data_IF_194580176172
#
_entry.id   IF_194580176172
#
_cell.length_a   1.000
_cell.length_b   1.000
_cell.length_c   1.000
_cell.angle_alpha   90.00
_cell.angle_beta   90.00
_cell.angle_gamma   90.00
#
_symmetry.space_group_name_H-M   'P 1'
#
loop_
_entity.id
_entity.type
_entity.pdbx_description
1 polymer ?
#
# COMPACT_ATOMS: atom_id res chain seq x y z
N UNK A 1 11.96 -21.36 -9.07
CA UNK A 1 12.77 -20.72 -8.05
C UNK A 1 12.56 -19.24 -8.59
N UNK A 2 12.02 -18.42 -7.63
CA UNK A 2 12.33 -16.97 -7.93
C UNK A 2 13.53 -16.69 -7.71
N UNK A 3 14.03 -15.83 -8.76
CA UNK A 3 15.33 -15.65 -8.59
C UNK A 3 14.92 -13.70 -8.29
N UNK A 4 15.69 -13.63 -6.50
CA UNK A 4 15.58 -12.56 -6.11
C UNK A 4 16.53 -11.68 -6.85
N UNK A 5 16.13 -10.55 -7.16
CA UNK A 5 16.97 -8.96 -7.49
C UNK A 5 18.29 -9.42 -6.49
N UNK A 6 19.46 -8.78 -7.07
CA UNK A 6 20.49 -8.91 -5.69
C UNK A 6 20.22 -7.50 -4.97
N UNK A 7 20.60 -7.96 -3.56
CA UNK A 7 20.67 -6.89 -2.72
C UNK A 7 21.22 -5.63 -3.47
N UNK A 8 20.32 -4.75 -3.33
CA UNK A 8 20.65 -2.78 -3.69
C UNK A 8 20.28 -1.75 -3.05
N UNK A 9 21.65 -0.91 -2.65
CA UNK A 9 21.50 -0.21 -1.35
C UNK A 9 20.65 1.31 -2.12
N UNK A 10 19.49 1.73 -1.04
CA UNK A 10 18.96 2.49 -2.19
C UNK A 10 18.66 3.69 -1.14
N UNK A 11 19.18 4.71 -1.41
CA UNK A 11 19.43 5.66 -0.62
C UNK A 11 17.93 6.63 0.04
N UNK A 12 18.16 6.76 1.17
CA UNK A 12 16.53 7.32 1.95
C UNK A 12 16.90 8.99 2.32
N UNK A 13 16.08 9.70 1.74
CA UNK A 13 16.23 11.27 2.11
C UNK A 13 15.43 11.49 3.32
N UNK A 14 15.88 12.16 4.24
CA UNK A 14 15.45 12.94 5.26
C UNK A 14 14.55 14.05 4.81
N UNK A 15 13.26 14.20 5.38
CA UNK A 15 12.30 15.43 5.11
C UNK A 15 13.25 16.86 3.97
N UNK A 16 13.46 16.96 5.87
CA UNK A 16 14.78 18.11 5.55
C UNK A 16 15.69 18.34 4.52
N UNK A 17 16.11 17.13 3.57
CA UNK A 17 16.86 17.33 2.68
C UNK A 17 16.26 17.78 1.42
N UNK A 18 14.92 17.40 0.70
CA UNK A 18 14.22 17.47 -0.29
C UNK A 18 13.41 18.72 -0.48
N UNK A 19 14.32 19.76 -0.88
CA UNK A 19 14.20 20.80 -1.32
C UNK A 19 12.66 21.38 -2.31
N UNK A 20 12.54 20.09 -3.27
CA UNK A 20 11.98 20.13 -4.24
C UNK A 20 10.57 19.97 -4.45
N UNK A 21 9.19 20.36 -4.75
CA UNK A 21 7.93 19.56 -5.32
C UNK A 21 8.03 18.44 -5.78
N UNK A 22 6.99 17.56 -6.19
CA UNK A 22 6.64 16.22 -7.25
C UNK A 22 5.45 16.11 -7.61
N UNK A 23 5.62 15.91 -8.70
CA UNK A 23 3.96 15.50 -9.18
C UNK A 23 3.59 14.12 -8.90
N UNK A 24 3.99 13.42 -8.31
CA UNK A 24 3.41 12.13 -7.81
C UNK A 24 4.12 11.95 -6.64
N UNK A 25 3.63 11.21 -5.25
CA UNK A 25 3.76 11.16 -4.26
C UNK A 25 2.62 9.74 -3.79
N UNK A 26 3.66 8.64 -3.56
CA UNK A 26 3.02 7.37 -2.57
C UNK A 26 3.36 6.88 -1.37
N UNK A 27 2.68 6.98 -0.74
CA UNK A 27 2.39 7.04 0.75
C UNK A 27 2.75 5.47 1.36
N UNK A 28 3.64 5.49 1.68
CA UNK A 28 3.68 3.96 2.08
C UNK A 28 3.58 3.66 3.96
N UNK A 29 3.46 4.64 4.40
CA UNK A 29 3.57 4.32 5.87
C UNK A 29 2.07 3.85 6.74
N UNK A 30 2.31 3.26 7.73
CA UNK A 30 1.20 2.71 8.76
C UNK A 30 0.38 3.35 8.55
N UNK A 31 -0.88 3.07 8.88
CA UNK A 31 -2.18 4.17 8.78
C UNK A 31 -1.78 4.70 9.72
N UNK A 32 -1.62 4.33 10.94
CA UNK A 32 -1.31 5.40 12.41
C UNK A 32 -0.10 6.50 12.18
N UNK A 33 0.93 6.17 11.32
CA UNK A 33 1.65 7.27 10.86
C UNK A 33 1.40 8.44 9.84
N UNK A 34 -0.03 8.14 9.01
CA UNK A 34 -0.26 9.15 8.36
C UNK A 34 -0.38 11.03 9.15
N UNK A 35 -0.94 10.69 10.09
CA UNK A 35 -1.05 11.84 10.62
C UNK A 35 0.41 13.21 10.91
N UNK A 36 1.53 11.98 11.19
CA UNK A 36 2.74 12.95 10.93
C UNK A 36 3.65 12.94 9.64
N UNK A 37 2.81 12.33 8.56
CA UNK A 37 3.22 12.32 7.25
C UNK A 37 2.95 14.05 6.95
N UNK A 38 1.50 14.25 7.41
CA UNK A 38 0.64 15.71 6.82
C UNK A 38 0.93 16.75 7.04
N UNK A 39 2.29 17.01 7.58
CA UNK A 39 2.66 18.54 8.04
C UNK A 39 4.17 18.69 6.88
N UNK A 40 4.46 17.38 6.55
CA UNK A 40 5.32 17.54 5.61
C UNK A 40 4.80 17.66 3.79
N UNK A 41 3.44 16.99 3.69
CA UNK A 41 3.22 17.35 2.50
C UNK A 41 3.09 18.83 1.63
N UNK A 42 2.85 19.51 2.68
CA UNK A 42 2.93 20.65 2.35
C UNK A 42 4.27 21.48 1.90
N UNK A 43 5.23 21.36 2.41
CA UNK A 43 6.74 21.19 1.24
C UNK A 43 7.00 20.44 0.37
N UNK A 44 6.21 19.38 -0.01
CA UNK A 44 6.37 18.18 -0.91
C UNK A 44 5.66 18.11 -2.12
N UNK A 45 4.39 18.49 -2.13
CA UNK A 45 3.49 18.61 -2.93
C UNK A 45 3.27 19.71 -3.21
N UNK A 46 2.48 20.16 -4.60
CA UNK A 46 2.12 20.83 -5.27
C UNK A 46 0.47 20.94 -5.28
N UNK A 47 -0.20 21.86 -5.75
CA UNK A 47 -1.77 21.90 -5.68
C UNK A 47 -2.19 20.90 -6.38
N UNK A 48 -1.34 20.37 -7.61
CA UNK A 48 -2.18 19.32 -8.61
C UNK A 48 -0.97 17.99 -8.53
N UNK A 49 -0.21 18.38 -7.32
CA UNK A 49 0.22 16.73 -6.70
C UNK A 49 -0.94 15.52 -7.00
N UNK A 50 -0.38 14.64 -7.40
CA UNK A 50 -1.07 13.26 -7.43
C UNK A 50 -0.88 12.52 -6.29
N UNK A 51 -1.52 12.50 -4.91
CA UNK A 51 -1.20 11.69 -4.40
C UNK A 51 -2.04 10.29 -3.47
N UNK A 52 -0.95 9.58 -3.71
CA UNK A 52 -1.43 7.50 -3.56
C UNK A 52 -1.32 7.31 -2.56
N UNK A 53 -2.57 7.00 -1.70
CA UNK A 53 -1.95 6.15 -0.25
C UNK A 53 -2.09 4.62 -0.51
N UNK A 54 -0.53 3.99 -0.47
CA UNK A 54 -0.75 2.59 -0.71
C UNK A 54 -0.83 1.76 0.97
N UNK A 55 -1.46 2.11 0.96
CA UNK A 55 -2.22 1.72 2.88
C UNK A 55 -3.51 0.32 2.67
N UNK A 56 -3.11 -0.16 4.06
CA UNK A 56 -4.24 -1.07 3.99
C UNK A 56 -5.07 -0.31 4.74
N UNK A 57 -6.57 -0.58 4.60
CA UNK A 57 -7.53 0.24 4.89
C UNK A 57 -8.28 0.92 4.33
N UNK A 58 -9.17 1.91 4.97
CA UNK A 58 -10.52 3.18 4.02
C UNK A 58 -10.18 4.19 5.19
N UNK A 59 -10.44 4.46 4.52
CA UNK A 59 -11.16 6.33 5.36
C UNK A 59 -10.42 7.41 5.67
N UNK A 60 -8.66 7.15 5.10
CA UNK A 60 -7.92 8.21 5.26
C UNK A 60 -7.97 9.35 4.56
N UNK A 61 -8.47 9.03 3.76
CA UNK A 61 -8.16 10.36 2.20
C UNK A 61 -8.79 12.04 2.72
N UNK A 62 -9.23 12.13 3.37
CA UNK A 62 -10.41 13.18 4.00
C UNK A 62 -9.14 14.15 4.95
N UNK A 63 -8.17 13.27 5.67
CA UNK A 63 -7.30 14.27 6.61
C UNK A 63 -5.90 14.44 5.71
N UNK A 64 -6.17 14.18 4.28
CA UNK A 64 -5.14 14.89 3.59
C UNK A 64 -5.63 16.29 2.48
N UNK A 65 -5.21 17.40 3.20
CA UNK A 65 -5.86 18.77 2.46
C UNK A 65 -5.09 18.68 1.08
N UNK A 66 -5.19 17.66 0.07
CA UNK A 66 -5.08 18.29 -1.55
C UNK A 66 -6.23 17.45 -2.11
N UNK A 67 -6.23 17.98 -3.43
CA UNK A 67 -6.98 17.70 -4.61
C UNK A 67 -6.98 16.78 -5.14
N UNK A 68 -5.98 16.09 -5.50
CA UNK A 68 -6.19 14.81 -5.92
C UNK A 68 -5.33 13.92 -5.09
N UNK A 69 -6.33 13.08 -4.01
CA UNK A 69 -6.29 12.06 -3.49
C UNK A 69 -6.68 10.86 -3.65
N UNK A 70 -6.17 9.65 -3.32
CA UNK A 70 -6.41 8.36 -4.05
C UNK A 70 -5.79 7.33 -3.11
N UNK A 71 -6.86 6.14 -2.98
CA UNK A 71 -6.47 5.24 -2.13
C UNK A 71 -5.87 4.03 -3.23
N UNK A 72 -5.10 3.30 -2.85
CA UNK A 72 -4.17 2.28 -3.61
C UNK A 72 -4.56 0.78 -2.80
N UNK A 73 -5.29 0.13 -3.70
CA UNK A 73 -4.77 -1.31 -2.96
C UNK A 73 -3.41 -2.10 -3.78
N UNK A 74 -3.03 -1.98 -2.25
CA UNK A 74 -1.88 -3.20 -2.01
C UNK A 74 -1.61 -5.03 -2.18
N UNK A 75 -1.16 -5.13 -3.26
CA UNK A 75 -0.87 -6.83 -3.16
C UNK A 75 0.97 -6.74 -3.40
N UNK A 76 1.50 -6.23 -2.72
CA UNK A 76 3.29 -6.38 -2.41
C UNK A 76 3.10 -6.69 -1.05
N UNK A 77 4.33 -8.37 -1.17
CA UNK A 77 4.50 -8.89 -0.23
C UNK A 77 5.82 -8.98 0.35
N UNK A 78 6.58 -8.18 1.78
CA UNK A 78 7.63 -8.14 2.07
C UNK A 78 7.51 -8.03 3.25
N UNK A 79 9.02 -7.91 4.30
CA UNK A 79 9.52 -7.22 5.43
C UNK A 79 10.38 -6.11 5.52
N UNK A 80 10.25 -5.75 6.36
CA UNK A 80 11.48 -5.21 7.05
C UNK A 80 12.05 -5.24 7.98
N UNK A 81 13.53 -5.39 8.57
CA UNK A 81 14.28 -6.35 9.35
C UNK A 81 15.49 -4.93 9.76
N UNK A 82 15.73 -4.15 10.86
CA UNK A 82 16.43 -2.94 10.96
C UNK A 82 16.30 -2.27 9.83
N UNK A 83 17.49 -2.27 8.96
CA UNK A 83 16.76 -1.19 7.58
C UNK A 83 17.39 -2.36 6.34
N UNK A 84 17.35 -3.67 6.60
CA UNK A 84 17.16 -4.78 5.26
C UNK A 84 16.03 -4.51 5.50
N UNK A 85 15.45 -4.50 3.52
CA UNK A 85 14.27 -5.08 3.21
C UNK A 85 14.04 -6.15 2.36
N UNK A 86 13.35 -7.28 2.32
CA UNK A 86 12.89 -8.48 1.64
C UNK A 86 11.49 -8.27 1.01
N UNK A 87 11.67 -8.44 -0.30
CA UNK A 87 10.18 -8.28 -0.86
C UNK A 87 10.39 -10.27 -1.21
N UNK A 88 9.08 -10.39 -1.08
CA UNK A 88 8.92 -11.89 -1.43
C UNK A 88 7.82 -12.22 -2.62
N UNK A 89 7.34 -11.39 -2.97
CA UNK A 89 5.96 -11.43 -4.15
C UNK A 89 5.22 -10.21 -4.36
N UNK A 90 5.01 -10.48 -5.76
CA UNK A 90 3.97 -9.42 -6.16
C UNK A 90 4.33 -8.13 -6.12
N UNK A 91 3.76 -7.13 -7.25
CA UNK A 91 4.10 -6.09 -7.59
C UNK A 91 2.59 -4.71 -8.00
N UNK A 92 1.64 -5.56 -7.16
CA UNK A 92 0.49 -4.84 -7.71
C UNK A 92 0.00 -3.50 -6.78
N UNK A 93 -0.60 -2.67 -7.57
CA UNK A 93 -1.37 -1.76 -6.64
C UNK A 93 -2.32 -1.75 -7.70
N UNK A 94 -3.42 -1.43 -7.37
CA UNK A 94 -4.90 -1.38 -7.94
C UNK A 94 -5.60 0.49 -7.39
N UNK A 95 -5.85 1.21 -8.34
CA UNK A 95 -6.21 2.19 -7.78
C UNK A 95 -7.38 3.01 -8.61
N UNK A 96 -8.22 3.55 -8.54
CA UNK A 96 -8.94 4.78 -8.89
C UNK A 96 -9.14 4.97 -10.67
N UNK A 97 -9.82 4.69 -11.42
CA UNK A 97 -9.46 4.67 -12.57
C UNK A 97 -9.84 6.03 -12.97
N UNK A 98 -9.20 7.20 -13.03
CA UNK A 98 -9.35 8.63 -13.51
C UNK A 98 -7.76 9.35 -14.76
N UNK A 99 -7.94 10.84 -15.37
CA UNK A 99 -6.81 10.92 -15.60
C UNK A 99 -5.42 11.08 -15.34
N UNK A 100 -5.52 11.04 -14.24
CA UNK A 100 -4.04 11.47 -13.39
C UNK A 100 -3.16 10.57 -13.09
N UNK A 101 -4.49 8.91 -12.62
CA UNK A 101 -3.67 7.52 -12.84
C UNK A 101 -3.21 7.15 -13.80
N UNK A 102 -4.23 7.18 -14.99
CA UNK A 102 -3.65 6.79 -16.50
C UNK A 102 -2.26 7.33 -16.80
N UNK A 103 -2.30 8.50 -16.50
CA UNK A 103 -0.80 9.14 -16.84
C UNK A 103 0.16 8.52 -15.55
N UNK A 104 -0.14 8.47 -14.52
CA UNK A 104 0.85 7.66 -13.59
C UNK A 104 1.10 6.30 -14.42
N UNK A 105 0.07 5.50 -14.83
CA UNK A 105 0.30 3.71 -15.23
C UNK A 105 1.40 4.41 -16.60
N UNK A 106 1.50 4.58 -17.16
CA UNK A 106 1.77 5.08 -18.72
C UNK A 106 3.14 6.06 -18.24
N UNK A 107 3.20 6.31 -17.10
CA UNK A 107 4.70 6.74 -16.76
C UNK A 107 5.49 5.96 -16.05
N UNK A 108 5.19 4.61 -15.44
CA UNK A 108 5.52 3.61 -14.96
C UNK A 108 5.53 2.25 -15.31
N UNK A 109 5.31 2.40 -16.53
CA UNK A 109 5.04 1.61 -17.84
C UNK A 109 6.50 0.41 -18.07
N UNK A 110 7.26 1.21 -18.16
CA UNK A 110 8.45 0.13 -17.93
C UNK A 110 9.03 0.00 -16.50
N UNK A 111 8.65 -0.15 -15.70
CA UNK A 111 9.36 -0.48 -14.17
C UNK A 111 8.41 -2.17 -14.30
N UNK A 112 8.36 -2.65 -12.81
CA UNK A 112 8.02 -3.41 -12.48
C UNK A 112 6.60 -3.48 -12.00
N UNK A 113 6.28 -2.15 -11.34
CA UNK A 113 4.95 -1.74 -10.86
C UNK A 113 3.99 -2.09 -11.87
N UNK A 114 2.74 -2.86 -11.25
CA UNK A 114 1.94 -3.59 -12.10
C UNK A 114 0.50 -2.11 -11.47
N UNK A 115 0.30 -1.62 -12.44
CA UNK A 115 -0.42 -0.68 -12.21
C UNK A 115 -2.28 -0.89 -12.56
N UNK A 116 -2.91 -1.24 -11.58
CA UNK A 116 -4.32 -2.30 -12.38
C UNK A 116 -5.67 -1.08 -11.89
N UNK A 117 -5.80 -0.47 -12.88
CA UNK A 117 -6.67 0.72 -12.92
C UNK A 117 -8.38 0.24 -12.52
N UNK A 118 -9.27 0.24 -11.70
CA UNK A 118 -10.16 -0.08 -11.54
C UNK A 118 -11.37 1.30 -11.75
N UNK A 119 -12.59 0.82 -12.36
CA UNK A 119 -13.61 1.24 -12.79
C UNK A 119 -14.21 1.91 -11.54
N UNK A 120 -14.07 1.44 -10.19
CA UNK A 120 -14.55 1.51 -9.00
C UNK A 120 -13.94 0.91 -8.02
N UNK A 121 -13.00 1.88 -7.33
CA UNK A 121 -12.00 1.31 -6.65
C UNK A 121 -12.28 0.88 -4.64
N UNK A 122 -13.83 0.81 -4.68
CA UNK A 122 -14.28 0.72 -3.84
C UNK A 122 -14.56 -0.64 -3.06
N UNK A 123 -14.76 -1.90 -4.07
CA UNK A 123 -15.12 -2.94 -4.27
C UNK A 123 -13.62 -3.43 -4.12
N UNK A 124 -12.20 -3.22 -4.78
CA UNK A 124 -11.13 -3.55 -4.69
C UNK A 124 -10.61 -3.38 -2.98
N UNK A 125 -11.03 -2.15 -2.63
CA UNK A 125 -10.75 -2.06 -0.98
C UNK A 125 -11.17 -2.92 0.06
N UNK A 126 -12.73 -3.06 0.10
CA UNK A 126 -13.62 -3.89 0.24
C UNK A 126 -13.28 -5.40 1.04
N UNK A 127 -12.91 -5.67 -0.70
CA UNK A 127 -12.07 -7.11 -0.71
C UNK A 127 -11.35 -7.19 -0.05
N UNK A 128 -9.95 -6.58 -0.04
CA UNK A 128 -8.83 -6.14 0.47
C UNK A 128 -9.00 -6.22 2.11
N UNK A 129 -10.37 -5.43 2.74
CA UNK A 129 -10.27 -5.20 3.99
C UNK A 129 -11.22 -6.96 4.65
N UNK A 130 -11.33 -7.52 3.80
CA UNK A 130 -11.81 -8.75 4.09
C UNK A 130 -10.97 -10.08 4.15
N UNK A 131 -10.09 -9.73 3.24
CA UNK A 131 -9.02 -10.77 3.22
C UNK A 131 -7.99 -9.87 4.33
N UNK A 132 -7.62 -9.45 4.50
CA UNK A 132 -6.91 -8.14 5.56
C UNK A 132 -7.87 -9.30 7.46
N UNK A 133 -9.00 -9.05 7.37
CA UNK A 133 -9.90 -9.12 8.71
C UNK A 133 -9.34 -11.36 9.15
N UNK A 134 -9.62 -11.52 8.07
CA UNK A 134 -9.78 -13.06 7.99
C UNK A 134 -8.37 -13.50 8.56
N UNK A 135 -7.31 -13.23 7.21
CA UNK A 135 -5.59 -13.78 7.44
C UNK A 135 -5.11 -12.66 8.80
N UNK A 136 -5.18 -11.52 9.06
CA UNK A 136 -4.23 -10.73 9.93
C UNK A 136 -5.13 -10.90 10.94
N UNK A 137 -5.88 -11.75 11.34
CA UNK A 137 -6.60 -11.71 12.44
C UNK A 137 -6.21 -12.72 13.28
N UNK A 138 -6.48 -13.62 12.51
CA UNK A 138 -5.99 -15.49 12.94
C UNK A 138 -4.15 -15.26 13.09
N UNK A 139 -3.98 -14.78 12.52
CA UNK A 139 -2.03 -14.95 12.31
C UNK A 139 -1.69 -14.04 13.63
N UNK A 140 -2.38 -12.90 13.85
CA UNK A 140 -2.03 -12.21 14.88
C UNK A 140 -2.11 -12.41 16.37
N UNK A 141 -3.85 -13.11 16.15
CA UNK A 141 -4.21 -13.36 17.54
C UNK A 141 -3.45 -14.66 17.97
N UNK A 142 -3.02 -15.45 16.82
CA UNK A 142 -2.58 -17.03 16.53
C UNK A 142 -0.89 -17.09 17.02
N UNK A 143 -0.51 -15.50 16.79
CA UNK A 143 1.17 -15.94 16.99
C UNK A 143 1.82 -16.60 15.92
N UNK A 144 1.09 -17.05 14.70
CA UNK A 144 1.88 -17.93 14.01
C UNK A 144 1.24 -17.76 12.42
N UNK A 145 2.07 -18.40 12.00
CA UNK A 145 2.19 -17.63 9.95
C UNK A 145 0.89 -18.48 9.84
N UNK A 146 0.69 -18.24 8.05
CA UNK A 146 -0.51 -18.80 7.23
C UNK A 146 -0.67 -20.25 7.78
N UNK A 147 0.42 -21.11 8.22
CA UNK A 147 0.41 -22.48 8.88
C UNK A 147 -0.89 -22.43 9.79
N UNK A 148 -1.52 -21.80 10.56
CA UNK A 148 -2.34 -21.91 11.50
C UNK A 148 -3.61 -22.07 10.85
N UNK A 149 -3.32 -22.07 9.73
CA UNK A 149 -4.89 -22.40 8.93
C UNK A 149 -4.96 -23.81 8.91
N UNK A 150 -3.99 -24.50 8.60
CA UNK A 150 -4.16 -26.14 8.83
C UNK A 150 -4.58 -26.84 10.02
N UNK A 151 -5.23 -26.18 10.54
CA UNK A 151 -5.74 -26.56 11.75
C UNK A 151 -7.36 -26.62 11.13
N UNK A 152 -8.29 -27.47 11.29
CA UNK A 152 -9.71 -27.53 11.06
C UNK A 152 -10.75 -26.47 11.74
N UNK A 153 -10.81 -25.77 12.79
CA UNK A 153 -10.94 -25.04 13.51
C UNK A 153 -11.17 -23.63 13.26
N UNK A 154 -9.98 -23.38 13.56
CA UNK A 154 -9.35 -21.98 12.59
C UNK A 154 -9.64 -22.11 11.26
N UNK A 155 -9.92 -22.81 10.13
CA UNK A 155 -10.49 -22.43 9.27
C UNK A 155 -12.01 -22.40 9.24
N UNK A 156 -12.80 -22.97 10.16
CA UNK A 156 -14.06 -22.61 10.26
C UNK A 156 -14.46 -21.03 11.32
N UNK A 157 -13.40 -20.86 12.05
CA UNK A 157 -13.72 -19.19 12.94
C UNK A 157 -13.14 -18.55 11.58
N UNK A 158 -12.23 -18.71 10.63
CA UNK A 158 -11.79 -17.93 9.65
C UNK A 158 -13.02 -17.58 8.19
N UNK A 159 -13.57 -18.63 8.35
CA UNK A 159 -15.08 -18.18 7.71
C UNK A 159 -16.13 -17.73 8.19
N UNK A 160 -16.40 -18.38 9.48
CA UNK A 160 -17.62 -17.72 10.51
C UNK A 160 -17.46 -15.82 10.58
N UNK A 161 -15.61 -15.20 10.55
CA UNK A 161 -15.52 -13.82 10.94
C UNK A 161 -15.65 -13.09 9.09
N UNK A 162 -16.01 -13.93 7.90
CA UNK A 162 -15.99 -13.11 7.03
C UNK A 162 -17.63 -13.50 6.28
N UNK A 163 -18.22 -13.90 7.05
CA UNK A 163 -19.92 -14.31 6.77
C UNK A 163 -20.71 -13.02 7.77
#
# INVERSE_FOLDING_TARGET
TVLHAPAQDIVVKGYEDVTNTFDVIIIAVKTHRLDAVIPHLTHLAHEDTLIILAQNGYGQLEHIPFKNVCQAVVYISGQKKGDVVTHFRDYQLRIQDNALTRQFRDLVQDSQIDIVLEANIQQAIWYKLLVNLAINSITALGRQTVAIMHNPEIRTLCRQLLL
#
